data_IF_897231734507
#
_entry.id   IF_897231734507
#
_cell.length_a   1.000
_cell.length_b   1.000
_cell.length_c   1.000
_cell.angle_alpha   90.00
_cell.angle_beta   90.00
_cell.angle_gamma   90.00
#
_symmetry.space_group_name_H-M   'P 1'
#
loop_
_entity.id
_entity.type
_entity.pdbx_description
1 polymer ?
#
# COMPACT_ATOMS: atom_id res chain seq x y z
N UNK A 1 -28.12 -3.60 2.79
CA UNK A 1 -27.11 -3.13 1.58
C UNK A 1 -26.11 -3.98 1.02
N UNK A 2 -26.14 -4.44 -0.15
CA UNK A 2 -25.30 -5.23 -0.94
C UNK A 2 -24.01 -4.31 -1.46
N UNK A 3 -22.58 -5.00 -1.29
CA UNK A 3 -21.39 -3.74 -2.51
C UNK A 3 -20.64 -4.91 -2.98
N UNK A 4 -20.64 -4.70 -4.03
CA UNK A 4 -19.91 -5.61 -5.25
C UNK A 4 -18.44 -4.44 -5.30
N UNK A 5 -17.56 -5.60 -4.37
CA UNK A 5 -15.93 -4.89 -5.04
C UNK A 5 -15.52 -5.58 -6.09
N UNK A 6 -14.94 -4.77 -6.67
CA UNK A 6 -14.28 -5.17 -8.12
C UNK A 6 -12.77 -5.03 -8.11
N UNK A 7 -12.13 -5.52 -8.30
CA UNK A 7 -10.38 -6.07 -8.26
C UNK A 7 -9.83 -6.11 -6.87
N UNK A 8 -8.76 -5.52 -6.67
CA UNK A 8 -7.64 -5.86 -5.16
C UNK A 8 -6.78 -4.95 -5.73
N UNK A 9 -6.23 -4.57 -4.84
CA UNK A 9 -4.49 -3.55 -4.55
C UNK A 9 -4.18 -3.91 -3.57
N UNK A 10 -3.36 -4.96 -3.60
CA UNK A 10 -2.85 -5.24 -1.91
C UNK A 10 -3.36 -5.48 -0.98
N UNK A 11 -4.59 -6.57 -1.24
CA UNK A 11 -5.52 -6.93 -0.61
C UNK A 11 -6.17 -5.78 0.32
N UNK A 12 -6.50 -4.65 -0.14
CA UNK A 12 -7.19 -3.78 0.64
C UNK A 12 -8.67 -3.98 0.56
N UNK A 13 -8.91 -4.56 -0.81
CA UNK A 13 -10.59 -4.89 -0.91
C UNK A 13 -10.60 -5.62 -0.46
N UNK A 14 -10.28 -6.87 0.21
CA UNK A 14 -10.30 -8.50 0.95
C UNK A 14 -10.43 -7.40 2.14
N UNK A 15 -9.55 -6.76 2.71
CA UNK A 15 -9.92 -6.84 4.22
C UNK A 15 -10.76 -5.56 4.14
N UNK A 16 -10.87 -4.51 3.43
CA UNK A 16 -12.62 -4.04 3.54
C UNK A 16 -13.46 -4.80 3.88
N UNK A 17 -13.93 -6.08 2.72
CA UNK A 17 -14.90 -6.95 2.78
C UNK A 17 -14.59 -7.71 3.98
N UNK A 18 -13.93 -7.96 4.37
CA UNK A 18 -13.99 -9.31 5.75
C UNK A 18 -14.29 -7.94 7.08
N UNK A 19 -13.68 -7.16 7.03
CA UNK A 19 -14.91 -5.78 8.40
C UNK A 19 -15.84 -5.43 8.05
N UNK A 20 -16.25 -5.15 7.05
CA UNK A 20 -18.00 -5.22 7.18
C UNK A 20 -18.78 -5.86 7.80
N UNK A 21 -19.94 -5.37 8.50
CA UNK A 21 -20.45 -6.10 9.29
C UNK A 21 -21.37 -6.67 8.69
N UNK A 22 -21.45 -8.16 9.37
CA UNK A 22 -22.04 -9.64 8.47
C UNK A 22 -23.33 -8.89 7.77
N UNK A 23 -24.18 -7.86 8.51
CA UNK A 23 -25.85 -7.04 7.44
C UNK A 23 -25.40 -6.90 6.18
N UNK A 24 -24.20 -6.82 5.62
CA UNK A 24 -23.67 -6.45 4.36
C UNK A 24 -23.59 -7.39 3.71
N UNK A 25 -24.24 -7.40 2.53
CA UNK A 25 -24.42 -8.49 1.14
C UNK A 25 -22.82 -8.22 0.78
N UNK A 26 -21.82 -9.25 0.48
CA UNK A 26 -20.93 -8.75 0.17
C UNK A 26 -20.40 -9.91 -1.22
N UNK A 27 -20.15 -8.98 -2.24
CA UNK A 27 -19.63 -9.77 -3.28
C UNK A 27 -18.67 -9.09 -3.97
N UNK A 28 -17.26 -10.35 -4.02
CA UNK A 28 -15.86 -9.19 -5.02
C UNK A 28 -15.66 -10.14 -6.13
N UNK A 29 -15.63 -9.17 -7.15
CA UNK A 29 -15.52 -9.62 -8.22
C UNK A 29 -13.73 -9.36 -8.71
N UNK A 30 -12.71 -10.56 -8.43
CA UNK A 30 -11.32 -11.09 -8.95
C UNK A 30 -11.31 -11.30 -9.88
N UNK A 31 -10.12 -10.47 -10.53
CA UNK A 31 -9.53 -11.13 -12.11
C UNK A 31 -8.68 -12.53 -11.58
N UNK A 32 -8.90 -13.82 -12.38
CA UNK A 32 -8.30 -14.49 -12.36
C UNK A 32 -7.26 -14.92 -13.81
N UNK A 33 -6.39 -15.98 -13.47
CA UNK A 33 -5.66 -16.00 -14.35
C UNK A 33 -6.70 -16.39 -15.89
N UNK A 34 -5.83 -15.99 -17.08
CA UNK A 34 -5.82 -16.38 -18.46
C UNK A 34 -6.61 -14.83 -18.97
N UNK A 35 -6.54 -14.72 -20.01
CA UNK A 35 -6.66 -13.38 -21.09
C UNK A 35 -8.31 -13.01 -21.09
N UNK A 36 -8.97 -13.85 -21.33
CA UNK A 36 -10.29 -14.74 -21.27
C UNK A 36 -11.42 -13.82 -20.07
N UNK A 37 -10.37 -14.29 -18.58
CA UNK A 37 -11.20 -13.60 -17.50
C UNK A 37 -10.52 -12.39 -17.17
N UNK A 38 -9.46 -11.85 -17.76
CA UNK A 38 -8.91 -10.75 -17.39
C UNK A 38 -9.70 -9.57 -18.32
N UNK A 39 -10.67 -10.11 -19.09
CA UNK A 39 -11.56 -9.01 -20.36
C UNK A 39 -13.49 -9.89 -20.95
N UNK A 40 -13.27 -10.41 -21.47
CA UNK A 40 -15.20 -11.14 -21.45
C UNK A 40 -15.67 -11.29 -20.51
N UNK A 41 -14.76 -12.43 -19.89
CA UNK A 41 -15.16 -12.95 -18.73
C UNK A 41 -15.53 -12.19 -16.87
N UNK A 42 -14.57 -10.99 -16.80
CA UNK A 42 -14.72 -9.97 -15.78
C UNK A 42 -15.67 -8.89 -16.10
N UNK A 43 -16.39 -8.69 -17.63
CA UNK A 43 -17.03 -8.22 -18.11
C UNK A 43 -18.64 -8.42 -17.75
N UNK A 44 -18.73 -10.00 -18.43
CA UNK A 44 -19.71 -11.16 -17.87
C UNK A 44 -19.89 -11.15 -16.68
N UNK A 45 -19.34 -11.43 -14.95
CA UNK A 45 -19.29 -10.85 -14.01
C UNK A 45 -19.82 -10.04 -13.29
N UNK A 46 -19.52 -8.78 -14.24
CA UNK A 46 -19.30 -7.21 -13.86
C UNK A 46 -21.01 -7.30 -13.95
N UNK A 47 -20.93 -7.07 -15.31
CA UNK A 47 -22.75 -7.43 -16.20
C UNK A 47 -23.55 -8.03 -15.19
N UNK A 48 -23.66 -9.56 -14.46
CA UNK A 48 -24.51 -9.95 -13.86
C UNK A 48 -24.57 -9.79 -12.43
N UNK A 49 -23.45 -8.64 -11.94
CA UNK A 49 -23.31 -8.25 -10.61
C UNK A 49 -24.78 -7.57 -10.83
N UNK A 50 -25.07 -7.75 -9.41
CA UNK A 50 -26.12 -6.70 -8.98
C UNK A 50 -25.48 -6.44 -7.53
N UNK A 51 -25.76 -5.07 -7.23
CA UNK A 51 -25.36 -4.51 -5.96
C UNK A 51 -26.00 -2.72 -5.70
N UNK A 52 -26.00 -2.58 -4.39
CA UNK A 52 -26.47 -1.12 -4.32
C UNK A 52 -25.19 -0.03 -4.28
N UNK A 53 -24.38 -0.66 -4.46
CA UNK A 53 -22.41 0.21 -4.58
C UNK A 53 -22.06 -0.69 -5.14
N UNK A 54 -21.02 -0.22 -6.12
CA UNK A 54 -19.84 -0.71 -6.93
C UNK A 54 -18.71 -0.19 -6.71
N UNK A 55 -18.04 -0.33 -5.86
CA UNK A 55 -16.20 -0.11 -5.37
C UNK A 55 -15.41 -1.11 -6.04
N UNK A 56 -14.34 0.03 -7.30
CA UNK A 56 -13.48 -0.46 -7.99
C UNK A 56 -12.34 0.09 -7.76
N UNK A 57 -11.25 -1.04 -7.42
CA UNK A 57 -10.42 -0.60 -6.80
C UNK A 57 -9.48 -0.18 -8.47
N UNK A 58 -8.26 0.49 -8.32
CA UNK A 58 -7.88 1.25 -9.79
C UNK A 58 -8.60 1.87 -10.63
N UNK A 59 -8.69 2.60 -11.11
CA UNK A 59 -9.15 3.87 -12.26
C UNK A 59 -8.80 3.48 -13.63
N UNK A 60 -8.54 1.93 -13.61
CA UNK A 60 -8.32 1.55 -15.09
C UNK A 60 -9.26 0.90 -16.00
N UNK A 61 -9.36 -0.45 -16.79
CA UNK A 61 -9.83 -1.16 -17.49
C UNK A 61 -11.31 -1.86 -16.85
N UNK A 62 -11.12 -2.30 -15.29
CA UNK A 62 -12.25 -2.79 -14.75
C UNK A 62 -13.32 -1.67 -14.82
N UNK A 63 -12.84 -0.56 -14.04
CA UNK A 63 -13.61 1.07 -13.61
C UNK A 63 -14.00 1.36 -14.68
N UNK A 64 -13.30 1.34 -16.00
CA UNK A 64 -13.86 1.87 -17.56
C UNK A 64 -15.16 0.83 -17.87
N UNK A 65 -14.85 -0.84 -17.96
CA UNK A 65 -15.99 -1.48 -17.69
C UNK A 65 -17.29 -1.44 -16.88
N UNK A 66 -16.73 -1.34 -15.58
CA UNK A 66 -18.33 -1.09 -14.99
C UNK A 66 -18.80 0.04 -14.77
N UNK A 67 -18.61 1.25 -15.53
CA UNK A 67 -19.21 2.53 -16.11
C UNK A 67 -19.77 2.61 -17.38
N UNK A 68 -19.17 1.64 -18.22
CA UNK A 68 -19.91 1.52 -19.52
C UNK A 68 -21.03 0.49 -19.34
N UNK A 69 -20.85 -0.62 -18.65
CA UNK A 69 -22.20 -1.31 -17.93
C UNK A 69 -23.17 -1.02 -17.31
N UNK A 70 -22.95 0.48 -17.07
CA UNK A 70 -24.09 1.16 -16.39
C UNK A 70 -23.89 1.33 -14.80
N UNK A 71 -23.48 0.63 -13.82
CA UNK A 71 -23.02 0.69 -12.83
C UNK A 71 -23.04 1.30 -11.95
N UNK A 72 -24.19 1.77 -10.73
CA UNK A 72 -23.93 2.76 -9.84
C UNK A 72 -24.83 2.40 -9.34
N UNK A 73 -24.72 3.28 -7.95
CA UNK A 73 -23.39 4.06 -7.91
C UNK A 73 -21.66 3.73 -7.63
N UNK A 74 -21.00 4.42 -8.41
CA UNK A 74 -19.59 3.45 -9.52
C UNK A 74 -19.10 4.84 -8.54
N UNK A 75 -17.68 3.74 -7.01
CA UNK A 75 -16.89 4.19 -6.48
C UNK A 75 -15.60 3.83 -7.03
N UNK A 76 -14.74 5.05 -7.66
CA UNK A 76 -13.61 4.49 -8.16
C UNK A 76 -12.51 4.91 -6.96
N UNK A 77 -11.59 4.12 -6.66
CA UNK A 77 -10.76 3.74 -5.67
C UNK A 77 -9.12 3.75 -6.48
N UNK A 78 -8.34 4.99 -6.38
CA UNK A 78 -7.14 5.25 -7.31
C UNK A 78 -5.69 4.28 -5.88
N UNK A 79 -5.16 3.47 -6.64
CA UNK A 79 -4.29 3.31 -5.42
C UNK A 79 -2.54 3.95 -5.63
N UNK A 80 -2.83 4.70 -6.53
CA UNK A 80 -1.17 5.75 -6.98
C UNK A 80 -0.92 5.41 -8.20
N UNK A 81 -0.63 4.34 -8.76
CA UNK A 81 -0.32 3.72 -10.50
C UNK A 81 -0.81 4.50 -10.99
N UNK A 82 -2.25 4.11 -10.98
CA UNK A 82 -2.98 4.88 -12.14
C UNK A 82 -2.96 6.45 -11.76
N UNK A 83 -2.91 6.65 -11.28
CA UNK A 83 -2.66 8.29 -11.09
C UNK A 83 -1.25 8.93 -11.79
N UNK A 84 -0.41 8.61 -11.03
CA UNK A 84 1.32 8.96 -11.29
C UNK A 84 1.79 8.33 -12.71
N UNK A 85 1.06 7.19 -13.06
CA UNK A 85 1.55 6.67 -14.07
C UNK A 85 0.71 6.32 -15.96
N UNK A 86 0.03 5.97 -14.98
CA UNK A 86 -1.30 5.49 -15.95
C UNK A 86 -1.62 7.03 -16.97
N UNK A 87 -2.09 7.79 -16.15
CA UNK A 87 -2.54 9.04 -16.12
C UNK A 87 -1.92 9.26 -17.50
N UNK A 88 -0.32 9.67 -17.89
CA UNK A 88 0.05 10.08 -18.39
C UNK A 88 0.07 9.33 -19.77
N UNK A 89 -0.08 8.21 -19.79
CA UNK A 89 0.31 7.00 -21.15
C UNK A 89 -0.62 7.60 -22.17
N UNK A 90 -0.55 7.26 -23.47
CA UNK A 90 -1.23 7.92 -24.43
C UNK A 90 -3.09 7.21 -24.40
N UNK A 91 -2.95 6.19 -24.17
CA UNK A 91 -4.20 4.96 -24.08
C UNK A 91 -4.84 5.25 -22.68
N UNK A 92 -3.76 4.91 -21.59
CA UNK A 92 -4.30 4.59 -20.52
C UNK A 92 -5.01 5.46 -19.66
N UNK A 93 -3.69 7.00 -19.93
CA UNK A 93 -4.63 8.12 -19.82
C UNK A 93 -6.00 8.89 -19.71
N UNK A 94 -6.44 8.05 -21.36
CA UNK A 94 -8.09 8.41 -21.74
C UNK A 94 -8.90 7.94 -20.76
N UNK A 95 -8.43 6.59 -20.44
CA UNK A 95 -9.00 5.81 -19.54
C UNK A 95 -9.29 5.99 -18.23
N UNK A 96 -8.63 6.67 -17.98
CA UNK A 96 -8.45 7.07 -16.55
C UNK A 96 -9.28 8.19 -16.60
N UNK A 97 -9.27 9.43 -17.14
CA UNK A 97 -9.98 10.35 -17.25
C UNK A 97 -10.83 10.11 -17.61
N UNK A 98 -11.53 9.70 -18.24
CA UNK A 98 -13.17 8.82 -18.59
C UNK A 98 -13.33 8.70 -16.95
N UNK A 99 -12.85 7.46 -16.52
CA UNK A 99 -12.99 7.02 -14.96
C UNK A 99 -13.41 8.12 -13.94
N UNK A 100 -12.51 8.73 -14.05
CA UNK A 100 -12.31 10.25 -13.19
C UNK A 100 -13.65 10.80 -13.17
N UNK A 101 -13.99 10.96 -14.14
CA UNK A 101 -15.19 12.11 -14.48
C UNK A 101 -16.54 11.14 -14.41
N UNK A 102 -16.95 9.69 -14.91
CA UNK A 102 -17.96 9.18 -14.81
C UNK A 102 -18.14 7.85 -13.49
N UNK A 103 -17.18 8.01 -12.29
CA UNK A 103 -17.31 7.61 -11.06
C UNK A 103 -18.61 8.66 -10.35
N UNK A 104 -19.25 8.26 -9.20
CA UNK A 104 -20.11 8.90 -8.77
C UNK A 104 -19.05 9.44 -7.48
N UNK A 105 -18.48 8.75 -7.08
CA UNK A 105 -17.41 9.48 -5.89
C UNK A 105 -16.04 8.47 -6.54
N UNK A 106 -14.85 9.64 -6.40
CA UNK A 106 -13.34 8.77 -6.38
C UNK A 106 -12.72 9.14 -4.82
N UNK A 107 -12.03 7.90 -4.90
CA UNK A 107 -11.35 7.59 -3.40
C UNK A 107 -9.33 7.57 -4.29
N UNK A 108 -8.95 8.14 -2.85
CA UNK A 108 -7.39 7.66 -3.35
C UNK A 108 -6.80 7.57 -1.83
N UNK A 109 -5.70 6.17 -2.08
CA UNK A 109 -5.64 5.53 -1.38
C UNK A 109 -4.41 6.55 -0.75
N UNK A 110 -3.49 7.33 -1.05
CA UNK A 110 -2.07 7.70 -0.65
C UNK A 110 -2.48 9.36 -0.79
N UNK A 111 -2.01 10.17 -0.17
CA UNK A 111 -2.48 11.68 -0.34
C UNK A 111 -1.21 12.42 -1.79
N UNK A 112 -0.67 11.79 -2.10
CA UNK A 112 0.44 11.93 -3.44
C UNK A 112 -0.28 12.45 -4.39
N UNK A 113 -1.65 11.79 -4.53
CA UNK A 113 -2.08 11.85 -5.59
C UNK A 113 -3.67 12.57 -5.30
N UNK A 114 -3.80 12.78 -4.14
CA UNK A 114 -5.01 13.57 -3.57
C UNK A 114 -5.59 14.45 -4.80
N UNK A 115 -4.04 15.27 -4.90
CA UNK A 115 -4.23 16.54 -5.83
C UNK A 115 -4.01 16.42 -7.43
N UNK A 116 -3.92 15.66 -7.96
CA UNK A 116 -3.75 15.25 -9.12
C UNK A 116 -5.58 14.67 -9.57
N UNK A 117 -6.12 13.42 -8.57
CA UNK A 117 -7.30 13.71 -8.97
C UNK A 117 -7.95 14.75 -8.71
N UNK A 118 -8.20 15.64 -7.76
CA UNK A 118 -8.77 16.76 -7.82
C UNK A 118 -8.80 17.91 -8.81
N UNK A 119 -7.81 17.81 -9.40
CA UNK A 119 -7.85 18.53 -11.20
C UNK A 119 -9.17 17.72 -11.77
N UNK A 120 -9.62 16.62 -11.71
CA UNK A 120 -10.73 16.04 -12.39
C UNK A 120 -12.01 16.37 -11.41
N UNK A 121 -11.86 16.01 -10.46
CA UNK A 121 -12.97 16.03 -9.60
C UNK A 121 -12.60 16.54 -8.22
N UNK A 122 -13.28 17.89 -8.01
CA UNK A 122 -12.87 18.39 -6.42
C UNK A 122 -13.49 17.63 -5.59
N UNK A 123 -14.30 17.05 -5.42
CA UNK A 123 -14.93 16.15 -4.24
C UNK A 123 -13.85 14.27 -4.28
N UNK A 124 -13.03 14.78 -4.68
CA UNK A 124 -12.26 13.29 -4.31
C UNK A 124 -11.78 13.52 -2.83
N UNK A 125 -11.79 12.20 -2.75
CA UNK A 125 -11.55 12.28 -0.60
C UNK A 125 -10.23 11.16 -0.78
N UNK A 126 -9.22 11.36 0.03
CA UNK A 126 -8.30 10.33 1.00
C UNK A 126 -8.92 9.43 1.49
N UNK A 127 -8.66 7.98 1.14
CA UNK A 127 -9.19 7.34 2.49
C UNK A 127 -7.98 6.62 2.43
N UNK A 128 -7.63 6.57 3.96
CA UNK A 128 -6.84 6.13 4.28
C UNK A 128 -6.57 4.13 4.09
N UNK A 129 -5.41 3.64 3.82
CA UNK A 129 -5.38 2.07 3.40
C UNK A 129 -5.37 1.38 4.81
N UNK A 130 -6.92 0.25 5.02
CA UNK A 130 -6.99 -0.05 6.37
C UNK A 130 -5.61 -1.36 6.50
N UNK A 131 -5.43 -1.72 8.10
CA UNK A 131 -4.23 -2.94 8.09
C UNK A 131 -5.59 -4.22 8.52
N UNK A 132 -5.16 -5.13 8.04
CA UNK A 132 -5.77 -6.41 8.59
C UNK A 132 -4.69 -7.07 10.19
N UNK A 133 -5.50 -6.06 11.34
CA UNK A 133 -5.05 -6.56 12.47
C UNK A 133 -4.89 -8.15 12.98
N UNK A 134 -5.46 -8.85 12.30
CA UNK A 134 -5.91 -10.13 12.91
C UNK A 134 -4.92 -10.94 12.33
N UNK A 135 -4.86 -10.36 11.01
CA UNK A 135 -3.15 -11.28 10.16
C UNK A 135 -1.95 -10.55 11.11
N UNK A 136 -2.16 -9.41 10.82
CA UNK A 136 -0.86 -8.45 11.45
C UNK A 136 -1.03 -8.07 13.05
N UNK A 137 -0.68 -8.46 13.68
CA UNK A 137 -0.33 -8.04 15.48
C UNK A 137 1.27 -7.93 16.33
N UNK A 138 0.99 -7.30 16.81
CA UNK A 138 2.09 -7.16 17.73
C UNK A 138 2.62 -8.60 18.23
N UNK A 139 4.05 -8.83 18.11
CA UNK A 139 4.62 -9.83 19.03
C UNK A 139 5.97 -8.95 19.56
N UNK A 140 6.34 -9.44 20.93
CA UNK A 140 7.37 -8.90 21.63
C UNK A 140 8.40 -8.79 20.24
N UNK A 141 9.65 -8.25 20.28
CA UNK A 141 11.05 -8.24 20.03
C UNK A 141 12.13 -9.05 20.23
N UNK A 142 12.47 -9.39 19.61
CA UNK A 142 13.26 -11.18 20.20
C UNK A 142 14.41 -9.72 21.19
N UNK A 143 15.77 -10.30 21.72
CA UNK A 143 16.14 -9.72 22.30
C UNK A 143 17.41 -9.19 21.62
N UNK A 144 17.99 -8.51 21.73
CA UNK A 144 18.33 -7.38 19.99
C UNK A 144 20.21 -8.16 20.34
N UNK A 145 20.62 -8.30 19.36
CA UNK A 145 21.60 -9.38 19.31
C UNK A 145 23.07 -8.19 19.22
N UNK A 146 23.70 -8.76 18.54
CA UNK A 146 25.43 -7.74 18.34
C UNK A 146 24.97 -6.89 16.81
N UNK A 147 24.68 -7.75 16.31
CA UNK A 147 23.87 -6.35 15.14
C UNK A 147 22.15 -6.40 15.13
N UNK A 148 21.85 -5.22 14.55
CA UNK A 148 20.26 -4.73 14.53
C UNK A 148 19.96 -5.88 12.70
N UNK A 149 18.81 -6.46 13.37
CA UNK A 149 18.15 -7.20 12.30
C UNK A 149 17.33 -6.45 11.33
N UNK A 150 17.61 -5.92 9.62
CA UNK A 150 16.79 -5.12 9.14
C UNK A 150 16.33 -5.45 8.12
N UNK A 151 14.98 -5.84 8.12
CA UNK A 151 14.32 -6.41 6.99
C UNK A 151 14.04 -5.22 5.42
N UNK A 152 14.20 -5.43 4.41
CA UNK A 152 13.47 -5.01 3.53
C UNK A 152 12.57 -5.51 2.57
N UNK A 153 11.29 -5.42 2.72
CA UNK A 153 9.93 -5.76 2.56
C UNK A 153 9.08 -5.56 1.28
N UNK A 154 9.97 -4.22 0.94
CA UNK A 154 9.08 -3.99 -0.47
C UNK A 154 9.81 -4.55 -1.74
N UNK A 155 8.80 -4.49 -2.64
CA UNK A 155 9.48 -4.55 -3.91
C UNK A 155 10.62 -3.86 -4.14
N UNK A 156 12.02 -4.49 -4.81
CA UNK A 156 12.99 -3.81 -5.53
C UNK A 156 12.83 -2.80 -6.99
N UNK A 157 12.34 -1.56 -6.65
CA UNK A 157 12.31 -1.07 -7.30
C UNK A 157 12.64 0.52 -7.39
N UNK A 158 13.79 0.96 -7.82
CA UNK A 158 14.86 2.23 -7.93
C UNK A 158 14.19 3.61 -7.43
N UNK A 159 12.99 3.28 -8.49
CA UNK A 159 11.82 5.14 -8.49
C UNK A 159 11.05 4.97 -7.96
N UNK A 160 10.60 3.88 -7.34
CA UNK A 160 9.25 3.93 -6.62
C UNK A 160 9.46 3.53 -5.29
N UNK A 161 10.34 2.67 -4.78
CA UNK A 161 10.91 2.48 -3.40
C UNK A 161 12.10 3.39 -2.86
N UNK A 162 12.98 3.69 -4.32
CA UNK A 162 14.34 4.03 -3.61
C UNK A 162 15.43 2.95 -2.58
N UNK A 163 14.76 1.78 -2.76
CA UNK A 163 15.65 0.15 -2.59
C UNK A 163 17.65 0.75 -3.00
N UNK A 164 18.08 1.55 -3.84
CA UNK A 164 19.14 1.80 -3.89
C UNK A 164 19.74 2.78 -2.76
N UNK A 165 19.01 3.51 -2.19
CA UNK A 165 19.07 4.94 -0.93
C UNK A 165 19.12 4.04 -0.21
N UNK A 166 18.81 2.75 -0.03
CA UNK A 166 18.45 1.86 1.76
C UNK A 166 19.71 1.00 1.44
N UNK A 167 20.33 0.47 0.47
CA UNK A 167 21.13 -0.38 0.04
C UNK A 167 22.88 0.24 0.34
N UNK A 168 22.70 1.78 -0.33
CA UNK A 168 23.68 2.48 -0.26
C UNK A 168 24.12 3.58 1.43
N UNK A 169 22.84 2.98 2.47
CA UNK A 169 23.09 3.92 3.41
C UNK A 169 23.28 2.29 4.52
N UNK A 170 22.37 1.35 4.17
CA UNK A 170 22.90 0.26 4.82
C UNK A 170 24.38 -0.29 4.68
N UNK A 171 25.18 -0.30 3.72
CA UNK A 171 26.68 0.18 3.58
C UNK A 171 27.49 0.38 4.12
N UNK A 172 27.15 1.40 4.94
CA UNK A 172 27.54 2.67 5.54
C UNK A 172 28.01 2.38 6.75
N UNK A 173 26.85 1.15 6.88
CA UNK A 173 26.79 0.85 8.43
C UNK A 173 27.11 -1.21 8.43
N UNK A 174 26.90 -1.67 7.82
CA UNK A 174 27.51 -3.11 7.43
C UNK A 174 27.71 -3.66 8.88
N UNK A 175 28.76 -3.33 9.17
CA UNK A 175 29.32 -3.79 10.68
C UNK A 175 28.16 -3.79 11.65
N UNK A 176 26.92 -3.44 11.57
CA UNK A 176 26.27 -2.96 13.12
C UNK A 176 25.02 -3.67 12.29
N UNK A 177 24.45 -4.12 11.24
CA UNK A 177 23.30 -4.90 10.79
C UNK A 177 23.83 -5.81 10.08
N UNK A 178 22.50 -6.70 10.35
CA UNK A 178 21.80 -8.14 9.37
C UNK A 178 20.93 -7.69 8.57
N UNK A 179 21.24 -7.75 7.40
CA UNK A 179 20.36 -7.10 5.96
C UNK A 179 19.53 -8.30 5.84
N UNK A 180 18.29 -8.21 5.31
CA UNK A 180 17.40 -9.35 4.74
C UNK A 180 16.35 -8.54 3.90
N UNK A 181 16.67 -9.10 2.19
CA UNK A 181 15.56 -8.59 1.68
C UNK A 181 14.20 -9.85 0.71
N UNK A 182 13.57 -9.19 0.68
CA UNK A 182 12.59 -10.45 -0.11
C UNK A 182 12.98 -10.27 -1.76
N UNK A 183 13.20 -11.77 -2.34
CA UNK A 183 13.53 -11.76 -3.82
C UNK A 183 12.76 -11.51 -4.82
N UNK A 184 12.43 -9.90 -4.70
CA UNK A 184 10.88 -9.59 -5.67
C UNK A 184 11.16 -8.01 -6.21
N UNK A 185 10.76 -7.89 -7.61
CA UNK A 185 10.81 -6.46 -7.62
C UNK A 185 11.97 -6.69 -9.24
N UNK A 186 11.33 -5.25 -10.02
CA UNK A 186 11.87 -5.18 -11.22
C UNK A 186 13.74 -5.14 -11.61
N UNK A 187 14.24 -4.26 -9.98
CA UNK A 187 15.24 -3.99 -9.99
C UNK A 187 16.33 -4.75 -9.05
N UNK A 188 15.57 -6.26 -8.68
CA UNK A 188 16.08 -7.02 -7.15
C UNK A 188 17.79 -7.75 -7.90
N UNK A 189 18.14 -7.76 -9.04
CA UNK A 189 18.85 -8.60 -9.62
C UNK A 189 20.17 -7.20 -9.48
N UNK A 190 19.29 -6.29 -9.91
CA UNK A 190 20.30 -5.22 -9.97
C UNK A 190 21.06 -4.13 -8.77
N UNK A 191 19.98 -4.42 -7.39
CA UNK A 191 19.92 -3.77 -6.20
C UNK A 191 21.24 -5.44 -5.70
N UNK A 192 21.17 -6.37 -5.71
CA UNK A 192 21.82 -7.87 -5.20
C UNK A 192 23.27 -6.84 -5.78
N UNK A 193 23.53 -6.82 -6.74
CA UNK A 193 24.80 -6.55 -7.62
C UNK A 193 25.35 -5.07 -6.73
N UNK A 194 24.16 -4.39 -6.94
CA UNK A 194 25.10 -3.32 -5.95
C UNK A 194 25.52 -3.13 -4.60
N UNK A 195 24.83 -3.85 -3.86
CA UNK A 195 24.80 -4.44 -2.42
C UNK A 195 26.45 -5.01 -2.53
N UNK A 196 26.85 -6.34 -3.45
CA UNK A 196 27.58 -7.18 -3.18
C UNK A 196 29.01 -5.95 -3.73
N UNK A 197 28.62 -5.20 -5.15
CA UNK A 197 30.02 -4.03 -5.19
C UNK A 197 30.20 -3.40 -3.70
N UNK A 198 28.85 -2.90 -2.90
CA UNK A 198 29.80 -2.20 -1.57
C UNK A 198 30.18 -2.76 -0.53
N UNK A 199 30.19 -4.38 -0.64
CA UNK A 199 30.14 -5.16 0.12
C UNK A 199 29.70 -5.53 1.49
N UNK A 200 28.20 -5.35 0.82
CA UNK A 200 27.04 -5.11 2.05
C UNK A 200 26.31 -6.82 1.62
N UNK A 201 26.49 -7.78 2.83
CA UNK A 201 26.08 -8.94 2.86
C UNK A 201 24.42 -8.95 2.55
N UNK A 202 23.74 -9.80 1.68
CA UNK A 202 22.17 -9.39 1.85
C UNK A 202 21.29 -10.99 1.95
N UNK A 203 21.21 -11.48 3.32
CA UNK A 203 20.15 -12.58 3.48
C UNK A 203 19.11 -12.69 2.54
N UNK A 204 19.13 -13.22 1.25
CA UNK A 204 18.29 -13.11 0.47
C UNK A 204 16.77 -13.99 0.72
N UNK A 205 15.69 -13.52 1.09
CA UNK A 205 14.45 -14.42 1.41
C UNK A 205 13.10 -14.52 0.74
N UNK A 206 12.56 -16.22 0.17
CA UNK A 206 12.27 -16.29 -0.97
C UNK A 206 10.77 -15.30 -0.43
N UNK A 207 9.76 -15.31 -1.30
CA UNK A 207 8.74 -14.12 -1.70
C UNK A 207 7.83 -15.37 -1.09
N UNK A 208 6.84 -15.50 -0.65
CA UNK A 208 6.21 -15.56 0.22
C UNK A 208 4.34 -15.50 0.49
N UNK A 209 3.27 -16.38 0.89
CA UNK A 209 1.89 -15.55 0.41
C UNK A 209 1.73 -14.66 1.58
N UNK A 210 0.90 -13.56 1.32
CA UNK A 210 0.84 -12.55 2.46
C UNK A 210 0.47 -13.07 3.58
N UNK A 211 -0.49 -13.79 3.70
CA UNK A 211 -0.91 -14.54 4.91
C UNK A 211 0.78 -14.99 6.01
N UNK A 212 1.46 -14.89 5.48
CA UNK A 212 2.96 -15.60 5.70
C UNK A 212 3.84 -14.24 6.24
N UNK A 213 4.29 -13.03 5.81
CA UNK A 213 4.49 -11.74 5.56
C UNK A 213 5.03 -11.44 7.11
N UNK A 214 3.76 -11.77 8.09
CA UNK A 214 3.67 -11.46 9.35
C UNK A 214 4.99 -12.15 9.72
N UNK A 215 5.20 -13.34 9.28
CA UNK A 215 6.99 -14.01 10.07
C UNK A 215 8.25 -13.33 9.61
N UNK A 216 8.39 -12.64 8.44
CA UNK A 216 9.33 -12.19 8.25
C UNK A 216 9.38 -10.48 9.16
N UNK A 217 8.31 -9.93 9.41
CA UNK A 217 7.73 -8.69 9.97
C UNK A 217 8.68 -9.19 11.52
N UNK A 218 7.85 -10.29 11.94
CA UNK A 218 8.61 -10.51 13.13
C UNK A 218 10.13 -10.82 13.48
N UNK A 219 10.30 -11.52 12.57
CA UNK A 219 12.02 -11.65 12.80
C UNK A 219 12.72 -10.82 12.38
N UNK A 220 12.21 -9.37 12.04
CA UNK A 220 12.97 -8.29 11.96
C UNK A 220 13.56 -7.30 13.14
N UNK A 221 14.20 -6.35 13.50
CA UNK A 221 14.23 -5.40 14.55
C UNK A 221 13.76 -4.30 14.05
N UNK A 222 13.86 -3.80 12.73
CA UNK A 222 13.62 -2.74 11.83
C UNK A 222 12.95 -3.16 10.45
N UNK A 223 11.99 -2.52 9.63
CA UNK A 223 11.68 -2.80 8.59
C UNK A 223 11.74 -1.33 7.65
N UNK A 224 12.37 -1.76 6.69
CA UNK A 224 12.57 -0.50 5.93
C UNK A 224 11.51 -0.64 4.61
N UNK A 225 10.45 0.43 4.36
CA UNK A 225 9.98 -0.07 3.16
C UNK A 225 10.09 1.36 1.58
N UNK A 226 10.12 2.63 1.69
CA UNK A 226 10.27 2.94 0.68
C UNK A 226 10.99 4.61 1.20
N UNK A 227 11.79 5.31 -0.39
CA UNK A 227 12.10 6.32 0.00
C UNK A 227 11.90 6.83 -1.31
N UNK A 228 11.00 6.70 -1.96
CA UNK A 228 11.09 7.69 -3.68
C UNK A 228 9.36 8.36 -3.33
N UNK A 229 8.33 7.84 -2.57
CA UNK A 229 6.76 8.58 -2.97
C UNK A 229 6.84 9.38 -1.83
N UNK A 230 6.92 9.71 -0.86
CA UNK A 230 6.84 10.44 0.35
C UNK A 230 5.32 10.19 1.00
N UNK A 231 4.91 8.57 1.07
CA UNK A 231 3.46 7.92 1.39
C UNK A 231 3.86 6.66 1.80
N UNK A 232 2.88 6.77 2.96
CA UNK A 232 3.00 5.17 3.50
C UNK A 232 2.31 4.27 2.51
N UNK A 233 3.17 2.94 2.56
CA UNK A 233 2.82 1.93 1.34
C UNK A 233 2.15 0.95 2.74
N UNK A 234 1.23 -0.40 2.42
CA UNK A 234 1.15 -1.20 3.15
C UNK A 234 2.20 -2.25 3.76
N UNK A 235 3.16 -2.38 3.89
CA UNK A 235 4.57 -3.46 4.04
C UNK A 235 4.99 -2.29 5.16
N UNK A 236 4.45 -0.79 5.38
CA UNK A 236 4.72 0.15 6.21
C UNK A 236 3.77 -0.44 7.43
N UNK A 237 2.45 -0.68 7.30
CA UNK A 237 1.40 -0.39 7.81
C UNK A 237 1.26 -1.75 8.91
N UNK A 238 1.73 -2.57 7.74
CA UNK A 238 2.20 -4.27 8.38
C UNK A 238 3.13 -4.12 9.05
N UNK A 239 3.67 -3.94 8.92
CA UNK A 239 5.25 -3.98 9.76
C UNK A 239 5.02 -3.56 11.00
N UNK A 240 4.64 -2.15 11.11
CA UNK A 240 3.79 -1.09 12.35
C UNK A 240 2.81 -1.92 13.27
N UNK A 241 1.99 -2.49 12.34
CA UNK A 241 0.73 -3.88 13.05
C UNK A 241 1.74 -5.22 13.92
N UNK A 242 2.73 -5.19 13.51
CA UNK A 242 3.39 -6.17 13.53
C UNK A 242 4.77 -5.86 14.63
N UNK A 243 4.45 -5.01 15.17
CA UNK A 243 5.16 -4.40 16.56
C UNK A 243 6.44 -3.68 16.20
N UNK A 244 6.77 -3.62 14.79
CA UNK A 244 8.14 -3.46 14.17
C UNK A 244 8.40 -2.38 13.89
N UNK A 245 8.97 -0.91 14.15
CA UNK A 245 9.25 0.16 13.31
C UNK A 245 9.71 0.27 12.49
N UNK A 246 9.31 1.54 11.40
CA UNK A 246 9.48 1.49 10.25
C UNK A 246 10.45 2.59 10.07
N UNK A 247 11.53 2.43 9.01
CA UNK A 247 11.89 3.71 8.45
C UNK A 247 11.47 4.07 6.79
N UNK A 248 11.13 5.02 6.84
CA UNK A 248 10.60 5.46 5.69
C UNK A 248 10.57 6.35 5.31
N UNK A 249 10.17 7.65 4.25
CA UNK A 249 9.74 8.43 3.83
C UNK A 249 8.84 8.76 3.57
N UNK A 250 8.01 9.74 4.74
CA UNK A 250 7.30 10.63 4.11
C UNK A 250 7.30 12.21 4.34
N UNK A 251 6.72 12.51 2.95
CA UNK A 251 6.72 13.57 3.10
C UNK A 251 5.88 14.73 3.97
N UNK A 252 6.80 16.04 4.81
CA UNK A 252 6.02 16.70 5.69
C UNK A 252 5.11 17.86 4.72
N UNK A 253 5.24 18.03 3.33
CA UNK A 253 4.35 18.54 2.63
C UNK A 253 2.58 17.90 2.81
N UNK A 254 2.46 16.88 2.84
CA UNK A 254 1.28 15.86 3.12
C UNK A 254 0.80 16.12 4.30
N UNK A 255 -0.75 16.95 4.68
CA UNK A 255 -1.05 17.30 5.77
C UNK A 255 -1.93 16.01 6.59
N UNK A 256 -1.94 14.97 5.68
CA UNK A 256 -2.71 13.70 6.33
C UNK A 256 -2.08 12.94 6.90
N UNK A 257 -0.60 13.32 6.83
CA UNK A 257 0.38 13.05 7.32
C UNK A 257 1.04 13.67 8.56
N UNK A 258 0.39 14.72 8.88
CA UNK A 258 1.21 15.57 10.10
C UNK A 258 1.12 15.00 11.19
N UNK A 259 0.45 13.97 11.73
CA UNK A 259 1.15 13.23 12.85
C UNK A 259 1.74 12.11 12.87
N UNK A 260 2.57 11.60 12.10
CA UNK A 260 3.37 10.10 11.53
C UNK A 260 4.69 10.98 12.06
N UNK A 261 5.61 10.01 12.95
CA UNK A 261 6.55 10.10 13.69
C UNK A 261 7.87 10.98 12.71
N UNK A 262 7.77 10.19 11.30
CA UNK A 262 8.93 10.13 10.78
C UNK A 262 8.73 11.30 9.55
N UNK A 263 9.77 12.01 9.24
CA UNK A 263 9.41 12.98 8.26
C UNK A 263 11.41 13.20 7.18
N UNK A 264 10.39 12.96 5.72
CA UNK A 264 11.27 13.42 4.95
C UNK A 264 13.18 12.82 5.32
N UNK A 265 12.50 11.45 5.98
CA UNK A 265 13.86 10.47 5.21
C UNK A 265 13.87 10.21 4.18
N UNK A 266 14.61 10.71 3.83
CA UNK A 266 14.82 10.51 2.19
C UNK A 266 16.33 11.29 1.66
N UNK A 267 17.46 10.82 2.82
CA UNK A 267 18.63 10.99 2.96
C UNK A 267 19.73 9.58 3.08
N UNK A 268 20.30 9.41 2.67
CA UNK A 268 21.51 8.25 3.01
C UNK A 268 21.72 8.43 4.84
N UNK A 269 22.16 9.50 4.95
CA UNK A 269 22.43 10.09 6.31
C UNK A 269 21.29 9.68 7.71
N UNK A 270 19.98 10.84 7.17
CA UNK A 270 18.82 10.61 7.53
C UNK A 270 17.88 8.66 7.76
N UNK A 271 18.77 8.11 6.98
CA UNK A 271 18.41 6.83 6.74
C UNK A 271 18.78 5.67 8.07
N UNK A 272 20.07 6.07 8.10
CA UNK A 272 20.99 5.91 8.85
C UNK A 272 21.18 5.88 10.09
N UNK A 273 20.72 7.52 10.14
CA UNK A 273 20.26 8.12 11.71
C UNK A 273 18.91 7.47 12.34
N UNK A 274 17.85 7.00 11.80
CA UNK A 274 16.81 6.43 11.71
C UNK A 274 17.12 5.20 12.08
N UNK A 275 17.84 4.08 11.50
CA UNK A 275 17.61 2.84 11.43
C UNK A 275 18.79 2.98 12.76
N UNK A 276 19.32 3.41 13.45
CA UNK A 276 20.05 3.36 14.51
C UNK A 276 19.35 3.96 15.70
N UNK A 277 18.16 5.01 15.55
CA UNK A 277 17.42 5.20 16.81
C UNK A 277 16.01 4.12 16.71
N UNK A 278 15.76 3.64 15.55
CA UNK A 278 14.72 2.90 15.48
C UNK A 278 14.58 1.72 17.00
N UNK A 279 13.80 2.05 18.04
CA UNK A 279 13.42 1.28 18.34
C UNK A 279 12.19 1.19 19.37
N UNK A 280 11.69 0.72 20.59
CA UNK A 280 10.26 0.12 20.97
C UNK A 280 9.78 1.51 21.01
N UNK A 281 10.09 2.78 20.91
CA UNK A 281 9.91 3.75 21.54
C UNK A 281 9.20 4.75 20.12
N UNK A 282 9.97 4.44 19.28
CA UNK A 282 9.73 4.91 17.60
C UNK A 282 8.51 3.69 17.18
N UNK A 283 8.37 2.99 17.74
CA UNK A 283 7.29 2.06 17.42
C UNK A 283 5.81 1.96 17.65
N UNK A 284 6.32 2.82 18.66
CA UNK A 284 4.74 3.27 19.64
C UNK A 284 4.42 4.46 19.11
N UNK A 285 5.09 5.40 18.66
CA UNK A 285 4.71 6.39 18.14
C UNK A 285 3.92 6.30 16.58
N UNK A 286 4.68 5.51 16.34
CA UNK A 286 4.27 4.77 14.60
C UNK A 286 2.53 3.86 15.12
N UNK A 287 2.86 2.98 15.94
CA UNK A 287 1.86 2.77 16.41
C UNK A 287 0.34 3.28 16.40
N UNK A 288 0.70 4.03 17.39
CA UNK A 288 -0.12 4.93 17.85
C UNK A 288 -1.07 5.91 16.33
N UNK A 289 -0.18 6.35 15.51
CA UNK A 289 -0.72 6.95 14.59
C UNK A 289 -1.38 5.71 13.39
N UNK A 290 -1.20 4.59 13.71
CA UNK A 290 -1.93 3.73 12.85
C UNK A 290 -2.93 3.19 13.17
N UNK A 291 -3.35 3.55 14.79
CA UNK A 291 -4.46 3.30 15.27
C UNK A 291 -5.17 3.69 15.33
N UNK A 292 -4.96 5.44 14.94
CA UNK A 292 -6.06 6.79 14.56
C UNK A 292 -5.91 6.91 13.38
N UNK A 293 -5.25 6.28 12.34
CA UNK A 293 -5.97 6.83 10.69
C UNK A 293 -6.22 5.53 10.11
N UNK A 294 -5.87 4.52 10.36
CA UNK A 294 -5.21 3.13 9.61
C UNK A 294 -6.29 2.02 10.50
N UNK A 295 -6.52 2.01 11.85
CA UNK A 295 -7.87 0.72 12.49
C UNK A 295 -8.98 0.51 11.39
N UNK A 296 -8.88 -0.59 11.09
CA UNK A 296 -9.69 -1.00 9.93
C UNK A 296 -10.97 -0.69 9.83
N UNK A 297 -11.47 -0.67 11.58
CA UNK A 297 -12.79 -0.82 11.60
C UNK A 297 -13.65 1.20 11.16
N UNK A 298 -12.65 1.74 11.38
CA UNK A 298 -12.60 3.37 11.18
C UNK A 298 -12.72 3.87 10.28
N UNK A 299 -11.46 2.79 9.46
CA UNK A 299 -11.63 2.65 7.86
C UNK A 299 -13.15 2.65 7.36
N UNK A 300 -13.38 1.27 7.48
CA UNK A 300 -14.90 0.45 7.06
C UNK A 300 -15.94 1.77 7.83
N UNK A 301 -16.06 2.35 8.37
CA UNK A 301 -17.25 2.85 9.17
C UNK A 301 -17.13 4.72 8.31
N UNK A 302 -15.65 4.82 8.14
CA UNK A 302 -15.64 6.12 6.89
C UNK A 302 -15.87 5.75 5.64
N UNK A 303 -15.89 4.53 5.23
CA UNK A 303 -16.30 4.73 3.34
C UNK A 303 -17.77 4.03 3.52
N UNK A 304 -18.54 2.91 4.36
CA UNK A 304 -19.69 2.91 4.25
C UNK A 304 -20.54 4.30 4.19
N UNK A 305 -20.42 5.44 5.41
CA UNK A 305 -20.94 7.04 5.06
C UNK A 305 -20.49 7.39 3.63
N UNK A 306 -19.37 7.20 3.47
CA UNK A 306 -19.13 7.31 1.44
C UNK A 306 -20.31 6.69 0.85
N UNK A 307 -20.50 5.96 0.98
CA UNK A 307 -21.52 4.65 0.48
C UNK A 307 -22.56 5.24 0.56
N UNK A 308 -23.31 5.25 1.49
CA UNK A 308 -24.59 5.90 1.99
C UNK A 308 -24.42 7.02 1.55
N UNK A 309 -24.37 8.23 1.19
CA UNK A 309 -24.00 9.43 0.56
C UNK A 309 -24.40 9.30 -1.01
N UNK A 310 -23.69 8.38 -1.29
CA UNK A 310 -23.36 8.08 -2.69
C UNK A 310 -24.84 7.37 -3.31
N UNK A 311 -25.45 7.06 -2.43
CA UNK A 311 -26.99 5.73 -3.22
C UNK A 311 -28.04 6.75 -3.30
#
# INVERSE_FOLDING_TARGET
MKVVMINDCAFVGETLLKYMSPDIEKQHIKRTRGLWSKTFGLAYKILKAKGDVYHVHYLLQDCYMAARLGKRPLIGHAHGSDLRTSLNHPLWGRIVRHNLRRCGKVLVSTPDVLSIARQFREDAEYLPNPVDTELFYPKPMAEQGEKKRVLIASDSNWNVKGTDIAIRALSKIKNAVDVSIIEYGVDFIRTAALASSLGLRLNVLPKVSHERLNEYYWSADVVIDRFGLGSLGMVSLEAIACGRPVVIYVSSEFPQYKNFPLKDVNTEEKVISTIKEADIKLWKKEYTYLTMEHEVNAVVERLLKIYNISR
#
